data_IF_880533475279
#
_entry.id   IF_880533475279
#
_cell.length_a   1.000
_cell.length_b   1.000
_cell.length_c   1.000
_cell.angle_alpha   90.00
_cell.angle_beta   90.00
_cell.angle_gamma   90.00
#
_symmetry.space_group_name_H-M   'P 1'
#
loop_
_entity.id
_entity.type
_entity.pdbx_description
1 polymer ?
#
# COMPACT_ATOMS: atom_id res chain seq x y z
N UNK A 1 15.89 12.99 18.31
CA UNK A 1 14.46 13.64 17.19
C UNK A 1 14.34 12.84 16.64
N UNK A 2 13.11 11.91 15.99
CA UNK A 2 12.52 11.53 15.14
C UNK A 2 11.99 12.66 14.29
N UNK A 3 12.67 12.98 13.31
CA UNK A 3 12.00 13.39 11.96
C UNK A 3 10.54 13.25 11.63
N UNK A 4 9.45 14.06 12.15
CA UNK A 4 8.33 13.87 11.96
C UNK A 4 8.02 13.36 10.20
N UNK A 5 8.00 12.32 9.81
CA UNK A 5 7.99 11.96 8.15
C UNK A 5 7.14 12.68 7.81
N UNK A 6 7.56 13.39 6.48
CA UNK A 6 6.60 14.51 5.91
C UNK A 6 5.76 13.89 5.11
N UNK A 7 5.59 12.48 4.95
CA UNK A 7 4.54 11.68 4.62
C UNK A 7 3.74 10.82 5.21
N UNK A 8 2.39 11.27 4.95
CA UNK A 8 1.55 9.82 5.89
C UNK A 8 1.06 9.29 5.00
N UNK A 9 0.93 7.71 5.20
CA UNK A 9 0.16 6.81 4.63
C UNK A 9 -0.72 6.37 5.49
N UNK A 10 -2.08 6.43 5.05
CA UNK A 10 -3.22 5.79 5.14
C UNK A 10 -3.85 4.52 4.45
N UNK A 11 -3.90 3.32 5.16
CA UNK A 11 -4.46 2.28 4.25
C UNK A 11 -5.68 1.88 4.94
N UNK A 12 -6.42 1.33 4.13
CA UNK A 12 -7.65 0.70 4.27
C UNK A 12 -8.03 -0.08 3.14
N UNK A 13 -8.32 -1.79 4.00
CA UNK A 13 -8.46 -2.59 3.09
C UNK A 13 -9.71 -3.92 3.41
N UNK A 14 -10.18 -4.03 2.70
CA UNK A 14 -11.53 -5.06 2.39
C UNK A 14 -11.70 -6.35 1.23
N UNK A 15 -12.52 -7.29 2.08
CA UNK A 15 -12.69 -8.72 1.77
C UNK A 15 -13.49 -8.58 0.52
N UNK A 16 -13.05 -8.98 -1.16
CA UNK A 16 -14.23 -8.96 -1.73
C UNK A 16 -14.98 -10.15 -2.11
N UNK A 17 -16.05 -10.62 -1.33
CA UNK A 17 -16.29 -12.10 -1.39
C UNK A 17 -16.88 -12.40 -2.52
N UNK A 18 -17.64 -11.48 -3.64
CA UNK A 18 -18.11 -12.26 -4.82
C UNK A 18 -16.44 -12.07 -5.75
N UNK A 19 -15.53 -11.83 -5.61
CA UNK A 19 -14.44 -12.03 -6.85
C UNK A 19 -13.71 -13.40 -6.02
N UNK A 20 -14.21 -13.91 -3.99
CA UNK A 20 -13.39 -14.86 -4.32
C UNK A 20 -13.90 -16.45 -3.85
N UNK A 21 -13.25 -17.05 -4.18
CA UNK A 21 -13.70 -18.88 -4.23
C UNK A 21 -12.47 -19.05 -2.78
N UNK A 22 -13.21 -19.31 -1.73
CA UNK A 22 -12.62 -20.02 -0.70
C UNK A 22 -12.29 -21.67 -0.74
N UNK A 23 -13.32 -21.82 -1.71
CA UNK A 23 -12.71 -23.43 -1.79
C UNK A 23 -11.90 -24.09 -2.45
N UNK A 24 -10.81 -23.43 -3.35
CA UNK A 24 -9.86 -22.84 -4.25
C UNK A 24 -8.65 -22.13 -3.73
N UNK A 25 -8.59 -21.93 -2.30
CA UNK A 25 -7.96 -20.79 -1.92
C UNK A 25 -7.76 -20.02 -2.48
N UNK A 26 -9.10 -19.25 -2.91
CA UNK A 26 -8.61 -18.03 -4.02
C UNK A 26 -9.12 -16.87 -2.95
N UNK A 27 -8.61 -16.01 -2.00
CA UNK A 27 -9.23 -14.81 -1.30
C UNK A 27 -8.46 -13.23 -1.91
N UNK A 28 -9.66 -12.83 -2.56
CA UNK A 28 -9.23 -11.62 -3.29
C UNK A 28 -9.55 -10.21 -2.08
N UNK A 29 -8.41 -9.52 -2.50
CA UNK A 29 -8.90 -8.13 -1.24
C UNK A 29 -8.42 -7.30 -2.23
N UNK A 30 -9.02 -5.72 -1.70
CA UNK A 30 -9.37 -4.73 -2.46
C UNK A 30 -8.37 -3.47 -1.16
N UNK A 31 -7.40 -2.67 -1.66
CA UNK A 31 -6.69 -1.86 -0.64
C UNK A 31 -6.67 -0.64 -0.61
N UNK A 32 -7.10 0.59 -0.22
CA UNK A 32 -7.07 1.57 -0.79
C UNK A 32 -5.95 2.44 0.11
N UNK A 33 -5.04 3.33 -0.37
CA UNK A 33 -3.70 3.86 0.31
C UNK A 33 -3.71 5.42 -0.09
N UNK A 34 -3.50 6.55 1.00
CA UNK A 34 -3.85 7.63 0.74
C UNK A 34 -3.18 8.08 1.01
N UNK A 35 -1.61 8.49 0.18
CA UNK A 35 -0.66 9.24 0.65
C UNK A 35 -0.56 10.65 0.34
N UNK A 36 -0.36 10.90 1.92
CA UNK A 36 -0.82 12.46 2.00
C UNK A 36 0.67 13.50 2.54
N UNK A 37 0.94 14.38 1.99
CA UNK A 37 2.33 15.36 1.84
C UNK A 37 1.91 16.47 2.68
N UNK A 38 2.52 15.90 4.05
CA UNK A 38 2.36 16.72 5.23
C UNK A 38 3.64 17.96 5.43
N UNK A 39 4.63 17.81 4.37
CA UNK A 39 5.69 18.29 4.15
C UNK A 39 5.26 19.69 3.33
N UNK A 40 6.77 20.77 3.09
CA UNK A 40 6.19 22.47 2.04
C UNK A 40 6.70 21.79 0.66
N UNK A 41 7.22 20.67 0.24
CA UNK A 41 7.56 20.53 -1.35
C UNK A 41 6.47 19.85 -1.89
N UNK A 42 6.47 20.01 -3.43
CA UNK A 42 5.77 19.29 -4.41
C UNK A 42 6.92 18.11 -4.11
N UNK A 43 5.78 16.68 -3.99
CA UNK A 43 6.67 15.61 -4.19
C UNK A 43 6.54 14.74 -5.24
N UNK A 44 6.64 13.64 -5.74
CA UNK A 44 6.57 12.92 -7.04
C UNK A 44 6.65 11.20 -6.39
N UNK A 45 5.76 10.44 -6.90
CA UNK A 45 5.98 8.83 -6.47
C UNK A 45 6.60 8.60 -8.41
N UNK A 46 8.02 7.66 -7.91
CA UNK A 46 8.33 7.06 -8.80
C UNK A 46 8.37 5.92 -9.14
N UNK A 47 7.96 4.85 -7.76
CA UNK A 47 8.17 3.65 -7.51
C UNK A 47 7.73 3.04 -6.72
N UNK A 48 7.14 1.63 -6.24
CA UNK A 48 6.88 1.02 -5.54
C UNK A 48 7.39 -0.05 -5.01
N UNK A 49 7.97 -0.62 -3.92
CA UNK A 49 8.14 -2.46 -3.50
C UNK A 49 6.88 -2.60 -2.66
N UNK A 50 6.70 -3.83 -2.96
CA UNK A 50 5.89 -4.82 -2.08
C UNK A 50 6.42 -5.97 -1.57
N UNK A 51 6.23 -6.34 -0.07
CA UNK A 51 6.36 -7.28 0.55
C UNK A 51 4.88 -8.04 1.20
N UNK A 52 4.69 -9.16 0.34
CA UNK A 52 3.42 -9.83 0.37
C UNK A 52 3.07 -11.03 1.53
N UNK A 53 3.07 -11.30 2.49
CA UNK A 53 2.60 -12.29 3.59
C UNK A 53 2.07 -13.16 3.51
N UNK A 54 1.62 -14.30 3.30
CA UNK A 54 -0.08 -14.83 3.49
C UNK A 54 0.34 -15.40 4.84
N UNK A 55 -0.78 -16.32 5.01
CA UNK A 55 -1.09 -16.28 6.61
C UNK A 55 -0.08 -17.73 6.67
N UNK A 56 0.81 -18.86 5.91
CA UNK A 56 1.64 -19.43 6.20
C UNK A 56 2.96 -19.21 6.47
N UNK A 57 2.92 -17.57 6.11
CA UNK A 57 4.28 -17.36 6.39
C UNK A 57 5.39 -17.09 4.89
N UNK A 58 4.38 -17.80 3.70
CA UNK A 58 4.95 -17.18 2.23
C UNK A 58 5.06 -16.10 1.69
N UNK A 59 6.41 -15.55 1.63
CA UNK A 59 6.87 -14.13 0.96
C UNK A 59 6.60 -13.64 -0.35
N UNK A 60 5.91 -13.02 -0.94
CA UNK A 60 6.10 -12.45 -2.64
C UNK A 60 6.74 -10.93 -2.46
N UNK A 61 7.16 -10.89 -3.20
CA UNK A 61 7.94 -9.94 -3.52
C UNK A 61 7.78 -8.42 -4.50
N UNK A 62 7.07 -7.76 -5.11
CA UNK A 62 6.71 -6.75 -6.28
C UNK A 62 7.19 -5.77 -5.92
N UNK A 63 8.19 -5.15 -7.26
CA UNK A 63 8.83 -4.17 -7.40
C UNK A 63 8.11 -3.58 -8.98
N UNK A 64 7.62 -2.48 -8.78
CA UNK A 64 7.13 -1.36 -10.57
C UNK A 64 7.05 -0.18 -10.12
N UNK A 65 7.11 0.58 -11.38
CA UNK A 65 7.26 1.96 -11.42
C UNK A 65 5.59 2.68 -10.93
N UNK A 66 5.30 3.63 -10.53
CA UNK A 66 4.31 4.02 -10.15
C UNK A 66 3.36 3.43 -8.99
N UNK A 67 2.19 3.77 -9.30
CA UNK A 67 0.80 3.27 -8.51
C UNK A 67 -0.08 3.44 -9.80
N UNK A 68 -0.95 2.14 -10.08
CA UNK A 68 -1.78 2.18 -11.03
C UNK A 68 -1.63 2.69 -12.07
N UNK A 69 -0.16 2.47 -12.89
CA UNK A 69 0.00 2.78 -13.75
C UNK A 69 0.30 4.46 -13.98
N UNK A 70 0.32 5.19 -13.02
CA UNK A 70 0.60 6.69 -12.76
C UNK A 70 1.67 6.63 -11.70
N UNK A 71 2.49 7.82 -11.90
CA UNK A 71 3.76 8.87 -11.08
C UNK A 71 3.33 10.03 -10.66
N UNK A 72 2.15 10.21 -9.37
CA UNK A 72 1.80 11.48 -9.11
C UNK A 72 2.65 12.26 -8.75
N UNK A 73 2.06 13.75 -9.14
CA UNK A 73 2.42 14.63 -8.41
C UNK A 73 1.30 15.22 -7.07
N UNK A 74 2.09 15.17 -5.67
CA UNK A 74 1.43 15.72 -4.60
C UNK A 74 1.94 16.67 -4.02
N UNK A 75 1.66 17.89 -4.44
CA UNK A 75 1.84 19.08 -3.46
C UNK A 75 1.56 19.31 -2.06
N UNK A 76 1.96 20.19 -1.43
CA UNK A 76 2.27 20.47 -0.29
C UNK A 76 0.53 20.68 0.54
N UNK A 77 0.32 19.69 1.73
CA UNK A 77 -0.99 19.80 1.93
C UNK A 77 -2.10 19.10 1.24
N UNK A 78 -1.86 18.82 0.33
CA UNK A 78 -2.56 17.57 -0.68
C UNK A 78 -2.41 16.13 -0.53
N UNK A 79 -3.04 15.39 -0.69
CA UNK A 79 -2.92 13.73 -0.70
C UNK A 79 -3.60 13.40 -2.11
N UNK A 80 -3.11 11.94 -2.74
CA UNK A 80 -3.23 11.19 -3.35
C UNK A 80 -3.59 9.50 -2.66
N UNK A 81 -5.08 9.55 -3.78
CA UNK A 81 -5.54 8.01 -3.09
C UNK A 81 -5.79 7.06 -4.49
N UNK A 82 -5.38 6.21 -3.60
CA UNK A 82 -5.49 4.87 -5.01
C UNK A 82 -6.29 3.78 -4.20
N UNK A 83 -7.12 3.39 -4.99
CA UNK A 83 -7.34 1.67 -5.04
C UNK A 83 -6.84 0.89 -5.78
N UNK A 84 -6.22 -0.82 -5.43
CA UNK A 84 -5.51 -1.84 -5.97
C UNK A 84 -6.19 -3.17 -5.11
N UNK A 85 -5.38 -4.03 -6.15
CA UNK A 85 -6.26 -5.74 -5.37
C UNK A 85 -4.59 -6.23 -5.30
N UNK A 86 -5.09 -7.46 -3.83
CA UNK A 86 -4.20 -8.49 -3.75
C UNK A 86 -5.07 -9.90 -3.84
N UNK A 87 -4.64 -11.11 -4.38
CA UNK A 87 -4.92 -12.44 -4.02
C UNK A 87 -3.92 -13.15 -3.29
N UNK A 88 -5.00 -13.86 -2.46
CA UNK A 88 -4.00 -14.65 -1.38
C UNK A 88 -4.41 -15.61 -1.50
N UNK A 89 -3.50 -16.78 -1.07
CA UNK A 89 -4.05 -18.62 -1.05
C UNK A 89 -4.64 -18.39 0.74
N UNK A 90 -4.86 -17.67 1.10
CA UNK A 90 -5.11 -17.83 2.78
C UNK A 90 -5.88 -16.86 3.31
N UNK A 91 -7.02 -17.16 4.38
CA UNK A 91 -7.86 -16.22 4.51
C UNK A 91 -7.45 -14.77 5.66
N UNK A 92 -5.93 -14.82 5.32
CA UNK A 92 -5.41 -14.13 6.18
C UNK A 92 -3.70 -13.34 5.76
N UNK A 93 -3.53 -12.26 5.52
CA UNK A 93 -1.66 -12.87 5.54
C UNK A 93 -1.49 -10.55 5.85
N UNK A 94 -0.29 -10.34 5.40
CA UNK A 94 0.06 -8.62 5.93
C UNK A 94 0.47 -8.29 4.37
N UNK A 95 0.72 -7.07 4.06
CA UNK A 95 0.99 -6.43 3.18
C UNK A 95 1.87 -4.92 3.76
N UNK A 96 3.41 -4.91 3.56
CA UNK A 96 4.38 -4.20 3.87
C UNK A 96 4.75 -3.57 2.60
N UNK A 97 5.84 -2.30 2.73
CA UNK A 97 6.98 -1.79 1.69
C UNK A 97 7.55 -0.62 1.52
N UNK A 98 7.54 0.06 0.33
CA UNK A 98 7.96 1.74 0.39
C UNK A 98 7.14 1.99 -0.75
N UNK A 99 7.21 3.28 -0.59
CA UNK A 99 7.76 4.12 -2.52
C UNK A 99 8.80 4.69 -2.39
N UNK A 100 9.45 4.86 -3.72
CA UNK A 100 10.21 5.43 -4.09
C UNK A 100 10.41 7.01 -4.76
N UNK A 101 9.72 7.92 -3.66
CA UNK A 101 9.40 9.60 -4.18
C UNK A 101 10.98 10.40 -4.98
N UNK A 102 10.71 11.44 -5.66
CA UNK A 102 11.51 12.25 -5.67
C UNK A 102 11.08 14.16 -4.96
N UNK A 103 11.79 14.31 -4.52
CA UNK A 103 10.97 15.93 -4.52
C UNK A 103 11.39 16.71 -5.58
N UNK A 104 11.20 18.13 -4.90
CA UNK A 104 11.36 19.07 -6.59
C UNK A 104 12.60 19.98 -6.57
N UNK A 105 13.60 19.28 -5.59
CA UNK A 105 14.90 19.27 -6.15
C UNK A 105 15.63 18.34 -6.64
N UNK A 106 15.03 17.22 -6.26
CA UNK A 106 15.41 16.10 -7.77
C UNK A 106 16.23 14.73 -6.43
N UNK A 107 16.00 15.47 -5.16
CA UNK A 107 16.58 14.40 -4.23
C UNK A 107 15.56 13.23 -3.89
N UNK A 108 15.75 12.08 -3.56
CA UNK A 108 15.29 10.59 -4.26
C UNK A 108 15.56 10.08 -2.65
N UNK A 109 14.21 9.60 -1.99
CA UNK A 109 13.97 9.00 -0.72
C UNK A 109 12.62 8.21 -0.17
N UNK A 110 13.05 7.29 0.41
CA UNK A 110 11.87 6.02 0.78
C UNK A 110 10.53 6.90 1.85
N UNK A 111 10.10 5.91 1.03
CA UNK A 111 8.34 6.32 2.03
C UNK A 111 7.44 5.00 2.66
N UNK A 112 7.96 4.47 3.82
CA UNK A 112 7.45 3.15 4.25
C UNK A 112 6.02 3.58 4.26
N UNK A 113 5.72 2.03 4.08
CA UNK A 113 4.30 2.04 3.81
C UNK A 113 3.98 0.72 4.99
N UNK A 114 3.33 1.44 6.39
CA UNK A 114 3.05 0.61 7.75
C UNK A 114 2.81 -1.37 7.36
N UNK A 115 3.09 -1.86 8.25
CA UNK A 115 2.60 -3.07 7.97
C UNK A 115 1.00 -3.05 7.74
N UNK A 116 0.21 -3.90 6.96
CA UNK A 116 -1.12 -3.67 7.33
C UNK A 116 -1.63 -5.27 6.81
N UNK A 117 -3.37 -5.90 7.80
CA UNK A 117 -3.21 -6.65 7.48
C UNK A 117 -4.38 -6.96 6.49
N UNK A 118 -4.74 -8.11 5.63
CA UNK A 118 -5.64 -8.38 4.63
C UNK A 118 -6.06 -9.89 5.31
N UNK A 119 -7.31 -9.53 5.89
CA UNK A 119 -8.03 -10.76 6.68
C UNK A 119 -9.44 -10.55 6.45
N UNK A 120 -10.47 -11.67 6.10
CA UNK A 120 -11.65 -11.52 6.13
C UNK A 120 -12.37 -11.21 7.23
N UNK A 121 -12.65 -9.93 7.61
CA UNK A 121 -13.80 -9.77 9.02
C UNK A 121 -14.23 -10.57 9.59
N UNK A 122 -14.02 -11.57 10.47
CA UNK A 122 -14.75 -12.06 11.38
C UNK A 122 -16.05 -11.10 12.22
N UNK A 123 -16.99 -11.31 12.53
CA UNK A 123 -17.81 -11.21 13.02
C UNK A 123 -17.82 -11.94 14.46
N UNK A 124 -16.73 -11.11 15.51
CA UNK A 124 -17.08 -11.65 16.82
C UNK A 124 -18.25 -11.08 17.22
N UNK A 125 -19.25 -12.60 17.50
CA UNK A 125 -20.39 -11.78 18.23
C UNK A 125 -20.27 -11.64 19.84
#
# INVERSE_FOLDING_TARGET
MKSLSQVYIKVNSIYIESQSIPKSNRYVFAYTITINNLGKKLLQLISRYWIITNGNGKKTQIHGEGVIGKKPYIKPGNDFKYTSGAILETPIGTMQGHYIMIDENGNIFHVDIPVFRLAIKTYIH
#
